data_IF_836844967787
#
_entry.id   IF_836844967787
#
_cell.length_a   1.000
_cell.length_b   1.000
_cell.length_c   1.000
_cell.angle_alpha   90.00
_cell.angle_beta   90.00
_cell.angle_gamma   90.00
#
_symmetry.space_group_name_H-M   'P 1'
#
loop_
_entity.id
_entity.type
_entity.pdbx_description
1 polymer ?
#
# COMPACT_ATOMS: atom_id res chain seq x y z
N UNK A 1 -14.11 0.75 9.64
CA UNK A 1 -14.26 -0.79 8.91
C UNK A 1 -13.42 0.11 7.75
N UNK A 2 -13.81 -0.08 6.94
CA UNK A 2 -13.64 0.13 5.28
C UNK A 2 -12.55 1.49 5.20
N UNK A 3 -13.31 2.65 5.62
CA UNK A 3 -12.60 4.23 5.97
C UNK A 3 -11.35 3.94 6.09
N UNK A 4 -11.22 3.50 7.85
CA UNK A 4 -9.78 3.18 8.25
C UNK A 4 -8.66 2.61 8.07
N UNK A 5 -9.24 1.44 6.52
CA UNK A 5 -8.43 0.90 5.99
C UNK A 5 -7.92 1.66 4.59
N UNK A 6 -8.49 2.66 4.23
CA UNK A 6 -8.79 3.90 3.14
C UNK A 6 -7.61 4.86 3.92
N UNK A 7 -7.74 5.03 5.13
CA UNK A 7 -6.48 6.52 5.42
C UNK A 7 -5.21 5.79 6.08
N UNK A 8 -5.31 4.65 6.07
CA UNK A 8 -3.61 3.81 6.82
C UNK A 8 -3.17 4.40 5.75
N UNK A 9 -1.35 4.54 6.09
CA UNK A 9 -0.65 4.75 5.28
C UNK A 9 -0.29 3.12 4.81
N UNK A 10 0.04 3.35 3.65
CA UNK A 10 0.68 2.31 2.61
C UNK A 10 0.01 0.99 2.46
N UNK A 11 -1.63 1.56 2.81
CA UNK A 11 -2.56 0.32 2.51
C UNK A 11 -2.83 0.92 0.99
N UNK A 12 -3.69 0.08 -0.04
CA UNK A 12 -4.27 0.72 -1.39
C UNK A 12 -5.39 -0.27 -1.17
N UNK A 13 -6.49 0.24 -1.23
CA UNK A 13 -7.90 -0.41 -1.82
C UNK A 13 -8.00 -0.29 -2.84
N UNK A 14 -8.03 -1.37 -3.67
CA UNK A 14 -8.37 -1.79 -4.88
C UNK A 14 -10.00 -2.02 -4.84
N UNK A 15 -10.36 -0.95 -6.04
CA UNK A 15 -11.83 -1.13 -6.36
C UNK A 15 -12.21 -1.99 -7.44
N UNK A 16 -13.46 -2.84 -7.09
CA UNK A 16 -13.56 -3.93 -7.94
C UNK A 16 -14.07 -3.24 -9.30
N UNK A 17 -14.72 -2.18 -9.23
CA UNK A 17 -14.74 -1.75 -10.89
C UNK A 17 -13.65 -1.06 -12.07
N UNK A 18 -12.33 -1.80 -11.19
CA UNK A 18 -10.85 -1.68 -12.20
C UNK A 18 -10.94 -2.95 -12.36
N UNK A 19 -11.62 -3.88 -11.72
CA UNK A 19 -11.58 -5.41 -12.57
C UNK A 19 -10.17 -6.17 -12.74
N UNK A 20 -9.20 -5.32 -11.39
CA UNK A 20 -7.73 -6.21 -10.96
C UNK A 20 -8.46 -7.73 -10.35
N UNK A 21 -7.73 -8.43 -11.20
CA UNK A 21 -8.21 -9.82 -10.66
C UNK A 21 -7.20 -10.64 -9.81
N UNK A 22 -5.70 -10.26 -9.26
CA UNK A 22 -5.22 -10.63 -9.23
C UNK A 22 -3.86 -9.76 -8.84
N UNK A 23 -2.73 -10.42 -8.41
CA UNK A 23 -1.54 -9.83 -8.08
C UNK A 23 -0.66 -9.45 -9.15
N UNK A 24 -0.66 -10.28 -10.18
CA UNK A 24 -0.34 -10.10 -12.03
C UNK A 24 -0.59 -8.74 -12.08
N UNK A 25 -1.74 -8.76 -12.54
CA UNK A 25 -2.88 -7.75 -12.73
C UNK A 25 -2.87 -6.41 -12.55
N UNK A 26 -2.26 -6.24 -11.10
CA UNK A 26 -2.07 -5.00 -10.15
C UNK A 26 -1.01 -4.98 -10.50
N UNK A 27 -0.11 -5.53 -10.83
CA UNK A 27 1.68 -5.46 -10.58
C UNK A 27 1.57 -4.57 -12.39
N UNK A 28 1.09 -5.21 -13.79
CA UNK A 28 0.97 -4.70 -14.95
C UNK A 28 0.09 -3.51 -14.63
N UNK A 29 -0.66 -2.90 -13.43
CA UNK A 29 -1.87 -1.50 -13.50
C UNK A 29 -0.28 -0.46 -12.99
N UNK A 30 0.35 -1.15 -12.10
CA UNK A 30 1.55 -0.20 -11.71
C UNK A 30 2.67 0.16 -12.42
N UNK A 31 3.28 -0.88 -13.19
CA UNK A 31 3.46 -0.76 -14.53
C UNK A 31 3.32 0.24 -15.79
N UNK A 32 1.66 0.43 -16.36
CA UNK A 32 0.96 1.07 -16.94
C UNK A 32 1.11 2.73 -16.26
N UNK A 33 0.72 2.57 -14.96
CA UNK A 33 0.73 3.53 -13.92
C UNK A 33 2.51 4.75 -14.00
N UNK A 34 3.74 3.42 -14.48
CA UNK A 34 4.88 4.87 -14.37
C UNK A 34 5.80 4.28 -12.88
N UNK A 35 5.13 3.32 -12.30
CA UNK A 35 5.89 3.11 -11.34
C UNK A 35 7.32 2.16 -11.47
N UNK A 36 8.11 2.19 -10.72
CA UNK A 36 9.46 2.03 -10.88
C UNK A 36 9.17 0.46 -11.09
N UNK A 37 9.48 -0.35 -12.20
CA UNK A 37 9.59 -2.00 -12.39
C UNK A 37 7.48 -2.78 -11.88
N UNK A 38 6.88 -1.92 -11.94
CA UNK A 38 5.79 -2.42 -11.50
C UNK A 38 5.61 -2.54 -9.95
N UNK A 39 6.54 -1.72 -8.93
CA UNK A 39 6.83 -1.53 -7.53
C UNK A 39 5.44 -1.41 -7.18
N UNK A 40 5.01 -1.78 -6.44
CA UNK A 40 3.71 -1.67 -5.23
C UNK A 40 4.38 -1.61 -3.85
N UNK A 41 4.20 -0.34 -3.62
CA UNK A 41 4.63 -0.37 -1.69
C UNK A 41 3.96 -0.65 -1.32
N UNK A 42 2.77 -0.56 -1.57
CA UNK A 42 1.79 -0.70 -0.37
C UNK A 42 0.99 -2.18 0.06
N UNK A 43 0.11 -2.25 0.63
CA UNK A 43 -0.16 -4.35 1.10
C UNK A 43 -1.59 -3.35 0.52
N UNK A 44 -2.01 -4.24 -0.96
CA UNK A 44 -3.28 -4.12 -1.57
C UNK A 44 -4.33 -4.98 -1.01
N UNK A 45 -5.64 -4.43 -0.67
CA UNK A 45 -6.86 -5.03 -0.21
C UNK A 45 -7.88 -5.33 -1.04
N UNK A 46 -8.33 -6.12 -1.60
CA UNK A 46 -9.79 -6.07 -2.73
C UNK A 46 -10.60 -5.25 -1.82
N UNK A 47 -11.15 -4.37 -2.07
CA UNK A 47 -12.28 -3.10 -0.99
C UNK A 47 -13.59 -4.39 -0.86
N UNK A 48 -13.90 -5.16 -2.07
CA UNK A 48 -15.00 -5.59 -2.50
C UNK A 48 -15.25 -6.96 -1.49
N UNK A 49 -13.90 -7.44 -0.87
CA UNK A 49 -13.68 -8.70 0.12
C UNK A 49 -13.59 -8.04 1.25
N UNK A 50 -13.81 -7.23 1.56
CA UNK A 50 -14.00 -6.44 3.19
C UNK A 50 -14.89 -6.67 4.08
N UNK A 51 -15.16 -8.22 4.87
CA UNK A 51 -16.25 -7.94 5.53
C UNK A 51 -15.76 -8.40 6.76
N UNK A 52 -16.86 -8.03 7.79
CA UNK A 52 -17.08 -8.14 9.22
C UNK A 52 -18.04 -9.09 9.50
N UNK A 53 -17.73 -9.60 10.29
CA UNK A 53 -18.73 -10.82 11.05
C UNK A 53 -18.66 -10.92 12.42
N UNK A 54 -19.71 -10.33 13.25
CA UNK A 54 -19.38 -10.09 14.54
C UNK A 54 -17.53 -9.65 15.12
N UNK A 55 -17.30 -10.38 15.94
CA UNK A 55 -15.44 -9.65 15.82
C UNK A 55 -14.66 -9.71 15.05
N UNK A 56 -15.08 -11.13 13.34
CA UNK A 56 -14.01 -11.16 12.84
C UNK A 56 -13.94 -10.63 11.51
N UNK A 57 -12.63 -10.06 10.98
CA UNK A 57 -12.52 -9.39 9.86
C UNK A 57 -12.04 -10.81 8.84
N UNK A 58 -12.81 -10.47 7.59
CA UNK A 58 -12.15 -11.04 6.43
C UNK A 58 -11.83 -10.35 5.40
N UNK A 59 -10.64 -10.44 4.53
CA UNK A 59 -10.30 -9.99 3.10
C UNK A 59 -9.36 -10.66 2.49
N UNK A 60 -9.13 -10.10 1.53
CA UNK A 60 -7.90 -10.68 0.55
C UNK A 60 -7.21 -9.73 0.41
N UNK A 61 -5.66 -10.18 0.25
CA UNK A 61 -4.80 -9.23 0.12
C UNK A 61 -3.27 -9.47 -1.11
N UNK A 62 -3.04 -8.82 -1.35
CA UNK A 62 -1.98 -8.89 -2.31
C UNK A 62 -0.76 -7.98 -1.92
N UNK A 63 0.71 -8.97 -1.75
CA UNK A 63 1.48 -8.31 -1.20
C UNK A 63 2.52 -8.72 -2.01
N UNK A 64 3.13 -7.61 -2.33
CA UNK A 64 4.01 -7.65 -3.38
C UNK A 64 5.65 -7.87 -2.96
N UNK A 65 5.60 -9.22 -2.38
CA UNK A 65 7.13 -9.44 -1.67
C UNK A 65 8.43 -8.74 -2.10
N UNK A 66 8.59 -8.08 -3.56
CA UNK A 66 9.80 -7.50 -3.96
C UNK A 66 9.89 -6.39 -3.57
N UNK A 67 8.72 -5.57 -3.07
CA UNK A 67 9.01 -3.99 -2.66
C UNK A 67 8.00 -3.58 -1.67
N UNK A 68 7.31 -4.46 -0.97
CA UNK A 68 6.66 -3.62 0.32
C UNK A 68 7.26 -3.61 1.41
N UNK A 69 8.16 -4.13 1.67
CA UNK A 69 9.33 -4.23 2.74
C UNK A 69 10.86 -2.88 2.63
N UNK A 70 10.71 -2.29 1.30
CA UNK A 70 11.62 -1.03 0.84
C UNK A 70 11.19 0.03 1.68
N UNK A 71 10.16 0.63 1.49
CA UNK A 71 9.58 1.39 2.76
C UNK A 71 10.31 1.22 4.07
N UNK A 72 9.68 -0.06 4.82
CA UNK A 72 10.20 -0.17 6.44
C UNK A 72 11.60 -0.31 6.59
N UNK A 73 12.38 -0.79 5.15
CA UNK A 73 13.67 -1.35 5.89
C UNK A 73 14.49 0.29 5.58
N UNK A 74 13.84 1.05 4.89
CA UNK A 74 14.44 3.19 4.85
C UNK A 74 13.90 3.23 6.83
N UNK A 75 13.05 3.35 6.84
CA UNK A 75 12.54 4.00 8.52
C UNK A 75 13.35 3.19 9.31
N UNK A 76 12.79 1.81 9.48
CA UNK A 76 14.21 0.60 9.97
C UNK A 76 15.54 1.59 10.19
N UNK A 77 16.42 1.70 9.07
CA UNK A 77 17.47 2.52 9.46
C UNK A 77 17.66 3.75 9.88
N UNK A 78 16.76 4.77 9.60
CA UNK A 78 16.63 5.98 10.49
C UNK A 78 16.18 5.71 12.06
N UNK A 79 15.12 4.79 12.76
CA UNK A 79 15.14 4.73 13.49
C UNK A 79 16.51 3.63 14.62
N UNK A 80 16.90 3.18 13.76
CA UNK A 80 18.43 2.41 14.78
C UNK A 80 19.33 3.71 14.96
N UNK A 81 19.37 4.56 13.72
CA UNK A 81 21.01 5.64 13.73
C UNK A 81 20.17 6.60 14.70
N UNK A 82 18.40 6.92 14.80
CA UNK A 82 18.20 7.99 15.69
C UNK A 82 18.30 9.22 14.95
N UNK A 83 18.23 8.91 13.46
CA UNK A 83 18.06 10.60 12.61
C UNK A 83 17.26 10.81 12.20
N UNK A 84 15.82 10.04 12.79
CA UNK A 84 14.61 11.21 12.50
C UNK A 84 13.19 10.65 13.36
N UNK A 85 12.32 11.47 13.68
CA UNK A 85 11.11 10.93 14.76
C UNK A 85 10.30 9.66 13.92
N UNK A 86 9.33 8.69 14.26
CA UNK A 86 9.07 7.60 13.17
C UNK A 86 7.88 8.92 12.63
N UNK A 87 7.26 9.76 12.38
CA UNK A 87 6.52 10.31 11.50
C UNK A 87 7.24 11.15 10.44
N UNK A 88 8.14 12.00 11.10
CA UNK A 88 9.41 12.26 9.91
C UNK A 88 9.69 11.71 9.06
N UNK A 89 10.09 10.46 9.60
CA UNK A 89 10.94 8.86 8.55
C UNK A 89 9.76 8.70 7.91
N UNK A 90 8.61 8.48 8.33
CA UNK A 90 7.50 8.23 7.32
C UNK A 90 7.03 8.31 6.27
N UNK A 91 7.03 10.13 6.81
CA UNK A 91 6.58 11.10 5.69
C UNK A 91 7.51 11.21 4.12
N UNK A 92 8.92 11.52 4.92
CA UNK A 92 10.42 11.68 4.31
C UNK A 92 10.28 10.43 3.27
N UNK A 93 9.99 8.96 3.56
CA UNK A 93 10.47 8.03 2.92
C UNK A 93 8.70 7.83 1.98
N UNK A 94 7.89 8.19 2.22
CA UNK A 94 6.21 8.49 1.46
C UNK A 94 6.59 9.19 0.31
N UNK A 95 7.19 10.73 0.76
CA UNK A 95 7.19 11.37 -0.56
C UNK A 95 8.54 11.21 -1.40
N UNK A 96 9.48 10.44 -0.48
CA UNK A 96 10.63 10.24 -1.52
C UNK A 96 10.40 8.74 -2.49
N UNK A 97 9.30 8.14 -2.19
CA UNK A 97 8.58 7.42 -2.71
C UNK A 97 7.20 7.34 -4.34
N UNK A 98 6.98 8.47 -3.95
CA UNK A 98 5.68 8.88 -4.41
C UNK A 98 4.39 8.14 -3.83
N UNK A 99 4.28 8.10 -2.50
CA UNK A 99 3.21 7.70 -2.19
C UNK A 99 1.80 8.37 -1.70
N UNK A 100 2.64 9.53 -1.54
CA UNK A 100 1.72 11.07 -1.08
C UNK A 100 0.69 11.48 -2.64
N UNK A 101 0.99 10.55 -3.86
CA UNK A 101 0.25 10.62 -5.01
C UNK A 101 -0.03 8.80 -5.25
N UNK A 102 -1.82 8.52 -4.56
CA UNK A 102 -1.76 6.99 -4.54
C UNK A 102 -1.87 6.37 -6.15
N UNK A 103 -1.60 5.58 -5.88
CA UNK A 103 -1.65 4.50 -7.65
C UNK A 103 -3.22 4.13 -8.09
N UNK A 104 -4.00 4.30 -6.62
CA UNK A 104 -5.19 4.41 -7.17
C UNK A 104 -5.83 5.48 -6.16
N UNK A 105 -6.43 6.62 -7.03
CA UNK A 105 -7.56 7.09 -6.71
C UNK A 105 -8.63 6.90 -5.76
N UNK A 106 -8.83 6.94 -4.61
CA UNK A 106 -10.04 6.47 -3.80
C UNK A 106 -10.84 7.52 -3.89
N UNK A 107 -12.24 7.01 -3.90
CA UNK A 107 -13.79 7.96 -4.10
C UNK A 107 -14.00 8.42 -2.79
#
# INVERSE_FOLDING_TARGET
>A
GRELLADESRLLLVPGWLDIDGAGALKEYADDAGRPRGDIWENAIWADSITVEDSDLYLFQAIHQESDAVPENIDAIRAVTDSASQGESIDRTNTALALDDPLIATQ
#
